data_IF_117294346804
#
_entry.id   IF_117294346804
#
_cell.length_a   1.000
_cell.length_b   1.000
_cell.length_c   1.000
_cell.angle_alpha   90.00
_cell.angle_beta   90.00
_cell.angle_gamma   90.00
#
_symmetry.space_group_name_H-M   'P 1'
#
loop_
_entity.id
_entity.type
_entity.pdbx_description
1 polymer ?
#
# COMPACT_ATOMS: atom_id res chain seq x y z
N UNK A 1 15.67 7.28 18.62
CA UNK A 1 16.15 8.36 17.29
C UNK A 1 15.31 9.06 18.35
N UNK A 2 16.13 10.57 18.00
CA UNK A 2 14.86 11.54 18.75
C UNK A 2 13.82 12.56 17.94
N UNK A 3 13.31 13.14 19.13
CA UNK A 3 12.27 13.80 18.50
C UNK A 3 12.15 14.76 17.24
N UNK A 4 13.45 15.57 17.38
CA UNK A 4 13.91 16.21 16.61
C UNK A 4 14.03 15.80 14.64
N UNK A 5 15.01 14.68 15.50
CA UNK A 5 15.33 13.81 13.76
C UNK A 5 14.38 13.18 13.32
N UNK A 6 13.40 12.44 13.95
CA UNK A 6 11.49 12.44 13.71
C UNK A 6 11.46 13.48 12.66
N UNK A 7 11.15 14.96 13.17
CA UNK A 7 10.67 15.48 12.58
C UNK A 7 11.05 15.98 11.08
N UNK A 8 12.69 15.91 11.43
CA UNK A 8 13.44 16.23 9.84
C UNK A 8 13.23 15.44 8.75
N UNK A 9 12.88 13.68 8.97
CA UNK A 9 12.61 12.95 8.25
C UNK A 9 11.16 13.04 7.97
N UNK A 10 10.23 13.23 8.89
CA UNK A 10 9.24 13.06 8.04
C UNK A 10 8.67 14.53 6.89
N UNK A 11 9.02 15.08 7.59
CA UNK A 11 9.62 16.87 6.88
C UNK A 11 10.12 16.19 4.82
N UNK A 12 11.14 15.60 5.32
CA UNK A 12 12.19 15.40 4.17
C UNK A 12 11.11 14.05 3.26
N UNK A 13 10.30 13.01 3.67
CA UNK A 13 9.51 12.45 3.47
C UNK A 13 8.26 13.32 2.54
N UNK A 14 7.58 14.56 3.38
CA UNK A 14 6.56 15.21 3.32
C UNK A 14 7.27 16.24 1.89
N UNK A 15 8.18 16.78 1.69
CA UNK A 15 9.12 17.40 0.49
C UNK A 15 8.93 16.22 -0.68
N UNK A 16 9.32 15.46 -0.27
CA UNK A 16 9.77 14.44 -1.75
C UNK A 16 8.38 14.00 -2.11
N UNK A 17 7.38 13.21 -1.68
CA UNK A 17 6.51 12.58 -1.29
C UNK A 17 5.39 13.54 -2.13
N UNK A 18 5.33 14.67 -1.99
CA UNK A 18 4.66 15.96 -2.27
C UNK A 18 4.47 16.31 -3.48
N UNK A 19 6.11 16.08 -4.11
CA UNK A 19 6.02 16.14 -5.67
C UNK A 19 5.52 14.92 -6.50
N UNK A 20 6.18 14.03 -6.00
CA UNK A 20 5.75 13.10 -6.46
C UNK A 20 4.67 12.05 -6.63
N UNK A 21 3.24 12.57 -5.73
CA UNK A 21 2.60 12.12 -5.51
C UNK A 21 1.37 12.52 -6.92
N UNK A 22 1.69 14.38 -6.79
CA UNK A 22 1.08 14.95 -8.23
C UNK A 22 1.14 14.48 -9.94
N UNK A 23 2.81 13.87 -9.73
CA UNK A 23 2.90 13.34 -10.59
C UNK A 23 2.35 11.97 -11.13
N UNK A 24 2.22 11.23 -10.09
CA UNK A 24 1.85 9.65 -10.66
C UNK A 24 0.07 9.58 -10.73
N UNK A 25 -0.80 10.45 -9.22
CA UNK A 25 -1.85 10.21 -9.14
C UNK A 25 -2.67 11.44 -10.46
N UNK A 26 -2.25 12.88 -11.23
CA UNK A 26 -2.71 13.54 -11.55
C UNK A 26 -3.39 13.01 -12.76
N UNK A 27 -3.39 11.93 -13.24
CA UNK A 27 -3.73 11.61 -14.59
C UNK A 27 -4.59 10.17 -14.63
N UNK A 28 -3.59 9.16 -13.94
CA UNK A 28 -4.45 7.51 -13.79
C UNK A 28 -5.12 7.61 -12.78
N UNK A 29 -4.89 7.57 -11.63
CA UNK A 29 -5.41 7.72 -10.74
C UNK A 29 -7.35 7.29 -10.33
N UNK A 30 -7.68 8.68 -10.99
CA UNK A 30 -9.00 8.53 -11.61
C UNK A 30 -9.88 8.24 -12.29
N UNK A 31 -9.36 6.85 -13.30
CA UNK A 31 -9.68 6.18 -14.16
C UNK A 31 -10.27 4.36 -13.85
N UNK A 32 -9.14 4.67 -13.05
CA UNK A 32 -10.19 3.03 -12.28
C UNK A 32 -10.60 2.69 -11.58
N UNK A 33 -10.53 3.81 -10.34
CA UNK A 33 -11.57 3.46 -9.10
C UNK A 33 -12.57 4.42 -9.34
N UNK A 34 -13.68 3.64 -9.76
CA UNK A 34 -14.80 3.93 -9.40
C UNK A 34 -15.61 3.66 -8.44
N UNK A 35 -16.10 4.99 -7.57
CA UNK A 35 -16.97 4.64 -6.32
C UNK A 35 -18.03 4.98 -6.95
N UNK A 36 -19.45 4.78 -6.08
CA UNK A 36 -20.79 4.95 -6.29
C UNK A 36 -21.40 5.91 -5.50
N UNK A 37 -21.04 7.20 -5.93
CA UNK A 37 -21.85 8.46 -4.56
C UNK A 37 -22.07 9.63 -5.46
N UNK A 38 -23.70 10.30 -5.73
CA UNK A 38 -23.73 11.20 -6.59
C UNK A 38 -23.70 12.32 -5.52
N UNK A 39 -23.13 13.31 -5.84
CA UNK A 39 -22.98 14.80 -5.10
C UNK A 39 -23.65 15.98 -6.08
N UNK A 40 -25.13 16.62 -5.34
CA UNK A 40 -25.10 17.73 -6.25
C UNK A 40 -23.89 18.62 -6.86
N UNK A 41 -24.03 18.49 -8.12
CA UNK A 41 -22.98 19.52 -9.01
C UNK A 41 -23.63 20.99 -9.25
N UNK A 42 -24.62 21.01 -10.11
CA UNK A 42 -25.29 22.35 -10.42
C UNK A 42 -26.39 22.54 -11.13
N UNK A 43 -27.43 23.22 -11.17
CA UNK A 43 -28.05 22.97 -12.03
C UNK A 43 -28.44 23.78 -13.48
N UNK A 44 -28.83 22.68 -14.24
CA UNK A 44 -29.06 23.15 -15.47
C UNK A 44 -29.95 23.12 -16.58
N UNK A 45 -30.35 23.74 -17.73
CA UNK A 45 -32.10 23.80 -18.50
C UNK A 45 -31.58 22.56 -18.94
N UNK A 46 -32.87 22.04 -18.58
CA UNK A 46 -33.47 20.32 -19.38
C UNK A 46 -33.52 20.48 -21.06
N UNK A 47 -32.86 19.15 -21.23
CA UNK A 47 -32.36 18.79 -22.02
C UNK A 47 -33.38 17.77 -22.90
N UNK A 48 -33.98 17.59 -24.24
CA UNK A 48 -33.93 16.22 -24.60
C UNK A 48 -33.56 15.56 -24.64
N UNK A 49 -33.98 14.24 -23.99
CA UNK A 49 -33.17 13.00 -23.84
C UNK A 49 -32.59 12.67 -21.91
N UNK A 50 -32.82 14.11 -21.27
CA UNK A 50 -32.87 14.09 -19.76
C UNK A 50 -33.50 13.07 -19.22
N UNK A 51 -33.18 12.78 -17.60
CA UNK A 51 -34.23 11.86 -16.62
C UNK A 51 -35.14 12.86 -16.28
N UNK A 52 -36.48 12.55 -16.89
CA UNK A 52 -37.25 13.49 -16.04
C UNK A 52 -37.91 13.73 -15.00
N UNK A 53 -36.70 12.26 -13.71
CA UNK A 53 -36.82 12.02 -12.34
C UNK A 53 -35.85 13.24 -12.10
N UNK A 54 -35.09 13.50 -12.51
CA UNK A 54 -33.97 14.97 -12.19
C UNK A 54 -34.45 16.39 -12.09
N UNK A 55 -35.70 16.51 -12.68
CA UNK A 55 -36.39 17.59 -12.68
C UNK A 55 -36.15 18.35 -11.27
N UNK A 56 -35.54 19.66 -11.06
CA UNK A 56 -35.73 20.64 -9.85
C UNK A 56 -37.00 21.64 -10.22
N UNK A 57 -38.14 20.92 -9.51
CA UNK A 57 -39.30 21.64 -9.70
C UNK A 57 -39.15 22.86 -8.77
N UNK A 58 -38.35 23.43 -7.66
CA UNK A 58 -38.25 24.30 -7.11
C UNK A 58 -37.84 25.78 -7.69
N UNK A 59 -37.01 25.23 -8.34
CA UNK A 59 -35.81 25.60 -9.64
C UNK A 59 -36.83 26.16 -11.10
N UNK A 60 -37.45 25.43 -10.88
CA UNK A 60 -38.47 25.09 -12.49
C UNK A 60 -39.44 26.18 -12.21
N UNK A 61 -39.93 26.25 -11.21
CA UNK A 61 -41.34 26.67 -10.80
C UNK A 61 -40.79 28.55 -10.41
N UNK A 62 -39.11 28.63 -10.23
CA UNK A 62 -39.30 30.29 -10.41
C UNK A 62 -38.81 30.92 -11.47
N UNK A 63 -38.25 29.76 -12.55
CA UNK A 63 -37.43 30.26 -13.36
C UNK A 63 -38.68 29.68 -14.81
N UNK A 64 -39.88 29.72 -14.42
CA UNK A 64 -40.98 29.05 -15.78
C UNK A 64 -40.18 28.08 -17.23
N UNK A 65 -39.15 27.87 -16.64
CA UNK A 65 -38.27 26.76 -17.47
C UNK A 65 -37.89 25.14 -16.56
N UNK A 66 -38.08 24.21 -17.47
CA UNK A 66 -37.78 22.90 -16.83
C UNK A 66 -35.92 23.15 -16.60
N UNK A 67 -35.59 22.97 -15.33
CA UNK A 67 -34.49 22.21 -14.79
C UNK A 67 -34.29 21.46 -14.20
N UNK A 68 -33.14 20.84 -14.57
CA UNK A 68 -32.83 18.96 -14.29
C UNK A 68 -31.12 19.54 -12.87
N UNK A 69 -31.16 18.89 -11.85
CA UNK A 69 -30.48 18.67 -10.99
C UNK A 69 -29.05 17.80 -11.63
N UNK A 70 -28.20 18.06 -11.72
CA UNK A 70 -26.74 17.39 -12.06
C UNK A 70 -26.11 16.55 -11.04
N UNK A 71 -25.67 15.69 -11.06
CA UNK A 71 -25.54 15.32 -10.16
C UNK A 71 -23.61 14.53 -10.36
N UNK A 72 -22.62 15.42 -9.95
CA UNK A 72 -21.67 14.67 -10.07
C UNK A 72 -21.41 13.34 -8.82
N UNK A 73 -20.35 12.63 -9.49
CA UNK A 73 -20.25 10.97 -9.05
C UNK A 73 -19.00 12.14 -7.59
N UNK A 74 -19.26 12.36 -6.73
CA UNK A 74 -18.25 12.41 -5.80
C UNK A 74 -17.63 11.63 -5.47
N UNK A 75 -16.81 10.94 -5.41
CA UNK A 75 -16.01 9.31 -5.24
C UNK A 75 -15.15 10.06 -4.24
N UNK A 76 -15.54 9.64 -2.96
CA UNK A 76 -14.63 9.45 -1.58
C UNK A 76 -13.91 8.47 -1.75
N UNK A 77 -13.05 7.85 -1.98
CA UNK A 77 -12.06 6.69 -2.01
C UNK A 77 -11.29 6.60 -0.45
N UNK A 78 -11.44 4.98 -0.03
CA UNK A 78 -10.64 4.93 1.34
C UNK A 78 -9.96 4.11 1.20
N UNK A 79 -8.38 4.35 1.57
CA UNK A 79 -7.22 3.74 1.20
C UNK A 79 -6.70 3.31 2.62
N UNK A 80 -6.47 2.03 2.40
CA UNK A 80 -6.07 1.44 3.57
C UNK A 80 -4.58 0.73 3.26
N UNK A 81 -3.41 1.08 4.28
CA UNK A 81 -1.96 0.52 3.97
C UNK A 81 -2.17 -0.30 5.09
N UNK A 82 -2.00 -1.74 4.44
CA UNK A 82 -1.25 -2.66 5.27
C UNK A 82 0.30 -2.91 5.42
N UNK A 83 0.95 -2.52 6.55
CA UNK A 83 1.88 -2.51 6.90
C UNK A 83 2.91 -3.60 7.41
N UNK A 84 4.07 -4.44 6.68
CA UNK A 84 4.30 -4.91 7.48
C UNK A 84 5.47 -4.74 8.70
N UNK A 85 5.28 -4.67 9.93
CA UNK A 85 6.25 -4.04 10.84
C UNK A 85 7.06 -5.43 11.75
N UNK A 86 7.42 -6.62 10.97
CA UNK A 86 8.41 -7.48 11.39
C UNK A 86 9.40 -7.31 11.41
N UNK A 87 10.34 -8.55 11.80
CA UNK A 87 11.82 -8.31 12.31
C UNK A 87 12.51 -8.16 11.12
N UNK A 88 12.19 -9.02 9.82
CA UNK A 88 12.50 -9.27 8.56
C UNK A 88 12.93 -7.16 7.82
N UNK A 89 11.79 -6.20 7.89
CA UNK A 89 11.97 -4.77 7.51
C UNK A 89 13.37 -4.29 8.14
N UNK A 90 13.91 -5.08 9.22
CA UNK A 90 15.00 -4.40 9.52
C UNK A 90 15.82 -4.58 8.88
N UNK A 91 15.77 -5.32 7.88
CA UNK A 91 17.38 -5.69 6.89
C UNK A 91 17.05 -5.09 5.74
N UNK A 92 18.96 -4.74 5.13
CA UNK A 92 19.12 -3.71 4.48
C UNK A 92 20.56 -3.71 4.08
N UNK A 93 21.16 -3.75 3.02
CA UNK A 93 23.06 -3.96 2.96
C UNK A 93 23.32 -3.10 1.90
N UNK A 94 22.85 -1.72 1.61
CA UNK A 94 22.85 -0.98 0.64
C UNK A 94 22.83 0.35 1.34
N UNK A 95 22.46 1.41 -0.04
CA UNK A 95 21.96 2.63 0.63
C UNK A 95 20.57 3.49 2.16
N UNK A 96 19.81 1.95 1.95
CA UNK A 96 18.28 2.04 2.64
C UNK A 96 18.03 0.56 2.95
N UNK A 97 17.47 0.76 4.98
CA UNK A 97 17.08 -0.24 4.73
C UNK A 97 15.41 -0.21 4.34
N UNK A 98 14.94 -1.71 4.58
CA UNK A 98 13.74 -2.41 3.67
C UNK A 98 12.76 -1.34 5.01
N UNK A 99 12.76 -1.33 5.97
CA UNK A 99 12.00 0.01 6.74
C UNK A 99 11.76 1.14 6.22
N UNK A 100 12.92 1.91 5.74
CA UNK A 100 12.75 2.76 5.05
C UNK A 100 12.05 3.18 3.86
N UNK A 101 12.10 2.36 3.24
CA UNK A 101 11.80 1.77 1.73
C UNK A 101 10.44 1.78 1.91
N UNK A 102 10.07 0.77 2.81
CA UNK A 102 8.11 0.51 3.13
C UNK A 102 7.71 2.10 3.61
N UNK A 103 8.57 2.32 4.62
CA UNK A 103 7.89 3.44 4.92
C UNK A 103 7.68 5.15 3.90
N UNK A 104 8.24 4.95 3.00
CA UNK A 104 8.47 5.99 1.79
C UNK A 104 7.34 5.77 1.12
N UNK A 105 7.43 4.22 0.29
CA UNK A 105 6.11 3.64 0.02
C UNK A 105 5.06 4.06 0.61
N UNK A 106 4.54 4.01 1.65
CA UNK A 106 3.47 3.91 2.23
C UNK A 106 3.12 5.69 2.64
N UNK A 107 4.00 6.39 2.81
CA UNK A 107 4.55 7.91 2.89
C UNK A 107 3.55 8.38 1.90
N UNK A 108 3.84 8.03 0.24
CA UNK A 108 3.77 8.22 -0.97
C UNK A 108 2.35 8.15 -1.07
N UNK A 109 1.95 7.04 -1.07
CA UNK A 109 0.40 6.44 -1.02
C UNK A 109 -0.60 7.37 0.20
N UNK A 110 -0.31 7.60 1.03
CA UNK A 110 -1.00 8.20 1.67
C UNK A 110 -0.85 9.92 1.64
N UNK A 111 -0.11 9.89 1.26
CA UNK A 111 -0.14 11.75 0.45
C UNK A 111 -1.06 12.28 -0.84
N UNK A 112 -0.67 11.06 -1.71
CA UNK A 112 -1.56 10.73 -2.88
C UNK A 112 -3.15 11.44 -2.25
N UNK A 113 -3.50 10.62 -1.37
CA UNK A 113 -5.35 10.72 -1.10
C UNK A 113 -5.65 12.23 -0.76
N UNK A 114 -4.32 12.95 0.42
CA UNK A 114 -4.79 14.42 0.23
C UNK A 114 -4.80 14.96 -1.13
N UNK A 115 -4.38 14.78 -2.29
CA UNK A 115 -4.36 15.43 -3.22
C UNK A 115 -5.95 15.12 -3.44
N UNK A 116 -6.50 14.09 -3.55
CA UNK A 116 -7.65 13.62 -4.07
C UNK A 116 -8.92 13.63 -2.81
N UNK A 117 -8.72 13.94 -1.86
CA UNK A 117 -9.70 14.50 -1.07
C UNK A 117 -10.33 13.00 -0.42
N UNK A 118 -9.17 11.88 -0.23
CA UNK A 118 -9.85 10.47 -0.05
C UNK A 118 -9.07 10.30 1.28
N UNK A 119 -9.93 9.15 2.15
CA UNK A 119 -9.57 8.84 3.48
C UNK A 119 -8.29 8.26 3.38
N UNK A 120 -7.81 7.82 4.42
CA UNK A 120 -6.72 6.62 4.63
C UNK A 120 -6.40 6.47 5.77
N UNK A 121 -6.03 5.18 5.95
CA UNK A 121 -6.07 4.07 7.38
C UNK A 121 -5.03 3.28 7.13
N UNK A 122 -4.48 2.77 8.33
CA UNK A 122 -3.33 2.14 8.58
C UNK A 122 -3.82 1.00 9.13
N UNK A 123 -3.23 -0.12 8.90
CA UNK A 123 -2.77 -1.61 9.66
C UNK A 123 -1.46 -1.82 10.13
N UNK A 124 -0.34 -2.12 11.38
CA UNK A 124 0.77 -2.53 11.21
C UNK A 124 0.59 -3.50 11.79
N UNK A 125 1.08 -4.66 11.26
CA UNK A 125 1.12 -5.95 11.68
C UNK A 125 2.11 -6.85 11.43
N UNK A 126 2.68 -7.84 12.51
CA UNK A 126 3.71 -8.62 12.46
C UNK A 126 2.70 -10.15 12.67
N UNK A 127 3.42 -11.25 13.45
CA UNK A 127 2.35 -12.05 13.35
C UNK A 127 1.22 -12.26 14.34
N UNK A 128 0.38 -10.38 14.54
CA UNK A 128 -0.77 -10.45 14.83
C UNK A 128 -0.75 -8.81 14.83
N UNK A 129 -1.88 -8.23 15.20
CA UNK A 129 -2.39 -6.65 14.75
C UNK A 129 -1.70 -5.87 15.44
N UNK A 130 -0.53 -4.94 15.21
CA UNK A 130 0.50 -4.36 16.36
C UNK A 130 -0.49 -3.14 16.69
N UNK A 131 -0.84 -2.30 15.28
CA UNK A 131 -1.78 -0.88 15.66
C UNK A 131 -2.59 -0.71 14.51
N UNK A 132 -4.07 -0.25 14.55
CA UNK A 132 -4.64 -0.03 13.90
C UNK A 132 -5.13 1.55 13.79
N UNK A 133 -4.84 2.12 12.80
CA UNK A 133 -5.52 3.81 13.03
C UNK A 133 -6.95 3.72 11.75
N UNK A 134 -7.71 4.18 11.76
CA UNK A 134 -8.98 4.05 11.39
C UNK A 134 -8.44 5.26 10.34
N UNK A 135 -9.40 5.26 8.95
CA UNK A 135 -9.41 5.79 7.77
C UNK A 135 -9.84 7.09 8.31
N UNK A 136 -9.39 7.97 7.77
CA UNK A 136 -9.58 9.64 7.93
C UNK A 136 -9.12 10.10 7.35
N UNK A 137 -9.44 11.91 6.47
CA UNK A 137 -9.02 12.55 5.59
C UNK A 137 -8.25 13.75 6.39
N UNK A 138 -7.27 14.55 5.65
CA UNK A 138 -6.75 15.99 6.05
C UNK A 138 -5.39 15.46 6.42
N UNK A 139 -4.53 16.41 5.64
CA UNK A 139 -3.28 16.65 6.36
C UNK A 139 -2.54 16.43 7.58
N UNK A 140 -3.31 16.57 8.74
CA UNK A 140 -2.58 16.11 10.01
C UNK A 140 -2.67 14.48 10.50
N UNK A 141 -3.63 13.94 9.69
CA UNK A 141 -3.92 12.74 10.03
C UNK A 141 -2.97 11.43 8.88
N UNK A 142 -2.63 12.41 7.78
CA UNK A 142 -1.99 11.86 7.10
C UNK A 142 0.42 11.56 7.68
N UNK A 143 0.04 12.92 8.51
CA UNK A 143 1.37 13.27 9.16
C UNK A 143 1.25 12.71 10.28
N UNK A 144 -0.10 12.54 11.13
CA UNK A 144 0.12 11.63 12.06
C UNK A 144 0.44 10.12 11.79
N UNK A 145 0.13 9.72 10.60
CA UNK A 145 0.25 7.94 9.68
C UNK A 145 1.74 8.65 9.71
N UNK A 146 2.16 9.17 8.92
CA UNK A 146 3.83 8.55 8.54
C UNK A 146 5.01 8.63 10.07
N UNK A 147 4.01 9.80 11.03
CA UNK A 147 4.79 9.43 12.28
C UNK A 147 5.07 8.41 12.83
N UNK A 148 3.75 7.51 12.62
CA UNK A 148 3.74 6.10 13.23
C UNK A 148 4.72 5.09 12.43
N UNK A 149 4.91 5.57 11.08
CA UNK A 149 5.36 4.53 10.24
C UNK A 149 7.04 4.44 10.73
N UNK A 150 7.23 5.70 10.83
CA UNK A 150 8.74 5.78 10.96
C UNK A 150 9.24 5.90 12.59
N UNK A 151 8.20 5.77 13.32
CA UNK A 151 8.54 5.38 15.23
C UNK A 151 8.26 4.18 15.35
N UNK A 152 7.45 3.45 14.70
CA UNK A 152 6.90 2.18 15.33
C UNK A 152 7.80 1.31 15.65
N UNK A 153 7.54 0.82 16.86
CA UNK A 153 8.87 -0.43 17.05
C UNK A 153 7.61 -1.66 17.64
N UNK A 154 7.60 -2.57 16.96
CA UNK A 154 6.85 -3.71 17.33
C UNK A 154 7.08 -4.59 18.13
N UNK A 155 6.16 -5.38 18.73
CA UNK A 155 6.22 -5.85 20.19
C UNK A 155 6.54 -7.59 19.39
N UNK A 156 6.88 -7.97 18.43
CA UNK A 156 6.62 -9.30 18.11
C UNK A 156 7.56 -9.17 16.62
N UNK A 157 8.40 -10.15 16.25
CA UNK A 157 9.48 -10.16 15.19
C UNK A 157 8.81 -10.90 14.28
N UNK A 158 7.64 -11.71 14.02
CA UNK A 158 7.20 -13.44 12.96
C UNK A 158 6.16 -12.10 12.67
N UNK A 159 5.80 -13.17 10.75
CA UNK A 159 4.68 -12.55 10.14
C UNK A 159 3.51 -13.32 10.18
N UNK A 160 2.59 -12.99 10.13
CA UNK A 160 1.48 -13.53 9.83
C UNK A 160 0.42 -12.20 8.64
N UNK A 161 0.93 -12.36 7.59
CA UNK A 161 -0.15 -11.95 6.33
C UNK A 161 -1.63 -12.51 6.64
N UNK A 162 -1.74 -13.91 6.75
CA UNK A 162 -3.40 -14.06 6.48
C UNK A 162 -4.02 -13.41 7.38
N UNK A 163 -3.85 -13.81 8.74
CA UNK A 163 -4.56 -12.14 9.84
C UNK A 163 -4.43 -11.28 9.79
N UNK A 164 -3.78 -10.29 8.74
CA UNK A 164 -4.00 -9.47 9.04
C UNK A 164 -5.17 -9.16 7.95
N UNK A 165 -4.69 -9.86 6.87
CA UNK A 165 -5.82 -9.76 5.75
C UNK A 165 -7.83 -9.96 6.30
N UNK A 166 -7.33 -10.86 7.29
CA UNK A 166 -8.59 -11.42 8.12
C UNK A 166 -8.97 -10.10 8.84
N UNK A 167 -8.13 -9.56 9.63
CA UNK A 167 -8.40 -8.52 10.51
C UNK A 167 -8.94 -7.31 9.55
N UNK A 168 -8.60 -6.87 8.44
CA UNK A 168 -8.44 -6.31 7.69
C UNK A 168 -10.00 -6.30 7.13
N UNK A 169 -10.07 -7.39 6.29
CA UNK A 169 -11.72 -7.98 6.21
C UNK A 169 -13.08 -7.73 7.22
N UNK A 170 -12.69 -7.57 8.52
CA UNK A 170 -13.27 -7.65 9.01
C UNK A 170 -13.23 -6.31 9.88
N UNK A 171 -12.47 -5.45 9.99
CA UNK A 171 -12.79 -3.86 10.52
C UNK A 171 -13.44 -3.04 9.01
N UNK A 172 -12.86 -3.42 7.37
CA UNK A 172 -13.51 -2.81 6.75
C UNK A 172 -14.54 -3.30 5.96
N UNK A 173 -15.77 -2.45 6.26
CA UNK A 173 -17.16 -3.03 6.08
C UNK A 173 -17.23 -2.84 4.47
N UNK A 174 -16.75 -1.26 3.88
CA UNK A 174 -17.63 -0.64 2.66
C UNK A 174 -15.70 -1.38 1.91
N UNK A 175 -16.24 -1.21 0.67
CA UNK A 175 -15.52 -1.29 -0.68
C UNK A 175 -14.25 -0.45 -0.30
N UNK A 176 -13.32 -0.16 -0.67
CA UNK A 176 -11.96 0.23 -0.65
C UNK A 176 -10.98 -0.17 -1.42
N UNK A 177 -10.04 0.68 -1.33
CA UNK A 177 -8.50 0.09 -2.00
C UNK A 177 -8.10 0.12 -1.17
N UNK A 178 -6.81 -1.57 -0.93
CA UNK A 178 -5.77 -1.85 0.02
C UNK A 178 -4.13 -1.98 -0.67
N UNK A 179 -3.51 -1.60 0.06
CA UNK A 179 -2.13 -1.78 -0.38
C UNK A 179 -1.38 -2.64 0.97
N UNK A 180 -0.94 -3.85 0.39
CA UNK A 180 -0.31 -4.68 0.99
C UNK A 180 1.33 -4.43 1.01
N UNK A 181 1.93 -4.18 2.27
CA UNK A 181 3.30 -3.70 1.57
C UNK A 181 3.83 -4.65 2.95
N UNK A 182 4.72 -5.60 2.22
CA UNK A 182 5.41 -6.53 2.84
C UNK A 182 6.69 -7.12 1.88
N UNK A 183 7.51 -8.21 2.23
CA UNK A 183 8.55 -8.41 1.52
C UNK A 183 8.00 -10.34 1.30
N UNK A 184 7.30 -10.53 1.29
CA UNK A 184 6.23 -11.85 1.55
C UNK A 184 7.27 -13.32 1.72
N UNK A 185 8.20 -12.75 2.59
CA UNK A 185 8.65 -14.39 2.55
C UNK A 185 8.04 -15.37 4.01
N UNK A 186 8.03 -16.33 3.82
CA UNK A 186 7.04 -17.32 4.80
C UNK A 186 5.58 -17.09 4.57
N UNK A 187 5.12 -16.55 3.41
CA UNK A 187 3.82 -16.02 2.93
C UNK A 187 3.11 -17.29 3.06
N UNK A 188 3.01 -18.52 3.00
CA UNK A 188 2.46 -19.63 2.91
C UNK A 188 0.81 -19.98 2.71
N UNK A 189 0.14 -19.13 3.79
CA UNK A 189 -1.19 -19.60 4.00
C UNK A 189 -2.03 -18.90 3.73
N UNK A 190 -1.74 -17.23 2.92
CA UNK A 190 -1.64 -16.13 2.78
C UNK A 190 -3.88 -16.10 1.73
N UNK A 191 -3.36 -17.68 1.14
CA UNK A 191 -3.86 -17.72 -0.44
C UNK A 191 -5.77 -17.36 0.06
N UNK A 192 -6.59 -18.21 1.13
CA UNK A 192 -7.67 -17.81 1.00
C UNK A 192 -7.99 -16.20 1.70
N UNK A 193 -7.70 -16.31 2.59
CA UNK A 193 -7.52 -14.58 3.40
C UNK A 193 -7.49 -13.91 2.04
N UNK A 194 -6.19 -14.00 1.26
CA UNK A 194 -6.19 -12.71 0.34
C UNK A 194 -7.31 -13.00 -1.33
N UNK A 195 -7.50 -14.02 -1.27
CA UNK A 195 -9.11 -14.16 -2.21
C UNK A 195 -10.42 -13.69 -1.68
N UNK A 196 -10.51 -13.82 0.21
CA UNK A 196 -11.81 -13.21 0.52
C UNK A 196 -11.65 -11.55 0.37
N UNK A 197 -10.62 -10.75 0.46
CA UNK A 197 -10.26 -9.63 0.71
C UNK A 197 -10.16 -9.00 -0.69
N UNK A 198 -9.48 -9.66 -2.00
CA UNK A 198 -9.32 -9.37 -3.33
C UNK A 198 -11.24 -9.28 -3.78
N UNK A 199 -11.74 -10.19 -3.60
CA UNK A 199 -13.52 -10.46 -4.00
C UNK A 199 -14.67 -8.87 -3.46
N UNK A 200 -13.87 -8.36 -2.23
CA UNK A 200 -14.15 -7.37 -1.51
C UNK A 200 -13.93 -6.27 -1.74
N UNK A 201 -12.55 -6.16 -1.72
CA UNK A 201 -11.41 -4.67 -1.94
C UNK A 201 -11.34 -5.11 -3.53
N UNK A 202 -10.69 -4.03 -3.52
CA UNK A 202 -9.44 -3.65 -4.44
C UNK A 202 -8.01 -3.49 -3.83
N UNK A 203 -7.53 -5.35 -3.72
CA UNK A 203 -6.25 -5.63 -2.86
C UNK A 203 -4.96 -5.03 -3.57
N UNK A 204 -3.56 -4.17 -4.16
CA UNK A 204 -2.72 -4.52 -4.39
C UNK A 204 -1.34 -4.80 -3.55
N UNK A 205 -0.62 -5.52 -4.51
CA UNK A 205 0.67 -6.24 -3.20
C UNK A 205 1.75 -5.39 -3.58
N UNK A 206 2.51 -4.97 -2.83
CA UNK A 206 3.52 -4.57 -3.10
C UNK A 206 4.61 -4.69 -2.22
N UNK A 207 5.61 -5.81 -2.75
CA UNK A 207 6.77 -6.09 -2.30
C UNK A 207 8.28 -5.72 -2.33
N UNK A 208 8.73 -5.64 -0.69
CA UNK A 208 9.97 -4.76 -0.68
C UNK A 208 11.33 -5.87 -0.23
N UNK A 209 12.13 -5.46 -0.99
CA UNK A 209 13.27 -6.62 -0.67
C UNK A 209 14.75 -6.00 -1.27
N UNK A 210 15.49 -6.69 -0.54
CA UNK A 210 16.72 -5.66 -0.45
C UNK A 210 17.59 -7.46 -1.52
N UNK A 211 18.47 -6.61 -2.54
CA UNK A 211 19.37 -7.09 -3.29
C UNK A 211 20.01 -8.67 -2.28
N UNK A 212 20.48 -8.61 -1.17
CA UNK A 212 21.11 -9.98 -1.11
C UNK A 212 19.81 -10.82 -0.29
N UNK A 213 18.67 -10.60 0.11
CA UNK A 213 17.70 -11.80 -0.03
C UNK A 213 17.46 -12.26 -1.23
N UNK A 214 17.58 -11.96 -2.57
CA UNK A 214 17.87 -12.52 -3.98
C UNK A 214 19.36 -13.23 -4.07
N UNK A 215 20.23 -12.59 -3.77
CA UNK A 215 21.52 -12.95 -3.86
C UNK A 215 22.96 -13.14 -2.91
N UNK A 216 23.49 -14.03 -2.79
CA UNK A 216 24.43 -14.21 -1.72
C UNK A 216 26.00 -13.70 -2.47
N UNK A 217 26.44 -12.52 -2.01
CA UNK A 217 27.99 -12.30 -2.18
C UNK A 217 29.04 -13.48 -2.01
N UNK A 218 29.89 -13.78 -2.74
CA UNK A 218 31.25 -14.35 -2.46
C UNK A 218 31.73 -13.34 -1.61
N UNK A 219 31.86 -13.90 -0.18
CA UNK A 219 32.47 -13.05 0.74
C UNK A 219 32.94 -14.35 2.14
N UNK A 220 33.29 -15.52 1.65
CA UNK A 220 33.53 -16.57 2.55
C UNK A 220 32.53 -16.73 3.38
N UNK A 221 33.00 -16.81 4.85
CA UNK A 221 32.12 -17.69 5.80
C UNK A 221 31.49 -16.34 6.71
N UNK A 222 30.13 -16.63 6.65
CA UNK A 222 29.42 -15.34 7.14
C UNK A 222 28.57 -15.75 8.11
N UNK A 223 28.21 -14.77 9.12
CA UNK A 223 26.77 -15.57 10.04
C UNK A 223 25.81 -14.99 9.59
N UNK A 224 25.00 -15.48 9.30
CA UNK A 224 23.30 -15.16 9.17
C UNK A 224 22.45 -15.03 10.48
N UNK A 225 21.87 -13.70 10.98
CA UNK A 225 20.93 -14.07 12.63
C UNK A 225 19.70 -13.82 11.66
N UNK A 226 18.38 -14.55 11.87
CA UNK A 226 17.16 -14.57 11.52
C UNK A 226 16.67 -14.06 12.51
N UNK A 227 16.24 -13.16 11.79
CA UNK A 227 15.33 -11.78 12.24
C UNK A 227 14.14 -12.21 13.41
N UNK A 228 13.42 -13.03 12.94
CA UNK A 228 12.26 -13.68 13.67
C UNK A 228 12.04 -15.12 14.10
N UNK A 229 12.63 -15.71 13.97
CA UNK A 229 13.65 -17.26 15.12
C UNK A 229 14.56 -16.84 16.49
N UNK A 230 15.39 -15.81 16.03
CA UNK A 230 16.29 -15.24 16.78
C UNK A 230 17.77 -16.17 16.74
N UNK A 231 17.60 -17.35 15.71
CA UNK A 231 18.70 -18.16 15.36
C UNK A 231 20.37 -17.26 14.77
N UNK A 232 21.37 -18.03 14.86
CA UNK A 232 22.08 -18.07 13.97
C UNK A 232 22.43 -19.05 13.25
N UNK A 233 23.19 -18.69 11.95
CA UNK A 233 23.80 -19.42 10.77
C UNK A 233 25.15 -19.03 10.39
N UNK A 234 25.52 -20.17 10.35
CA UNK A 234 26.91 -19.70 9.80
C UNK A 234 27.06 -20.59 8.28
N UNK A 235 27.11 -19.64 6.87
CA UNK A 235 27.50 -20.23 5.88
C UNK A 235 28.41 -19.77 5.19
N UNK A 236 29.09 -20.93 4.39
CA UNK A 236 30.09 -20.24 3.20
C UNK A 236 29.75 -20.14 2.68
N UNK A 237 30.13 -18.85 1.73
CA UNK A 237 29.48 -17.92 0.72
C UNK A 237 30.80 -18.23 -0.36
N UNK A 238 31.58 -18.76 0.18
CA UNK A 238 32.54 -18.77 -1.43
C UNK A 238 32.23 -20.33 -1.77
N UNK A 239 31.06 -21.04 -1.54
CA UNK A 239 31.03 -22.21 -1.60
C UNK A 239 29.99 -22.10 -2.86
N UNK A 240 30.02 -22.00 -4.27
CA UNK A 240 29.45 -21.95 -5.67
C UNK A 240 27.60 -22.20 -5.31
N UNK A 241 28.04 -23.78 -4.49
CA UNK A 241 26.37 -24.41 -4.58
C UNK A 241 25.67 -23.71 -3.63
N UNK A 242 26.27 -23.36 -2.27
CA UNK A 242 25.17 -22.62 -1.32
C UNK A 242 24.67 -21.33 -2.18
N UNK A 243 25.58 -20.33 -2.75
CA UNK A 243 25.29 -19.32 -3.71
C UNK A 243 24.04 -19.57 -4.32
N UNK A 244 23.90 -20.65 -5.25
CA UNK A 244 23.00 -20.81 -6.37
C UNK A 244 21.65 -21.78 -5.46
N UNK A 245 21.88 -22.54 -4.75
CA UNK A 245 20.92 -22.89 -3.87
C UNK A 245 20.27 -21.84 -3.16
N UNK A 246 20.43 -20.80 -2.83
CA UNK A 246 19.60 -19.84 -1.93
C UNK A 246 19.35 -18.72 -3.25
N UNK A 247 19.83 -18.60 -4.53
CA UNK A 247 19.12 -17.73 -5.29
C UNK A 247 17.95 -18.61 -6.04
N UNK A 248 18.35 -20.15 -6.17
CA UNK A 248 17.33 -21.01 -6.79
C UNK A 248 15.43 -20.86 -5.91
N UNK A 249 16.34 -21.12 -4.41
CA UNK A 249 14.91 -21.06 -3.40
C UNK A 249 14.63 -19.82 -3.21
N UNK A 250 14.95 -18.61 -3.29
CA UNK A 250 14.47 -16.77 -3.45
C UNK A 250 13.48 -16.81 -5.54
N UNK A 251 14.25 -17.79 -6.06
CA UNK A 251 12.68 -17.23 -7.40
C UNK A 251 11.81 -18.37 -7.29
N UNK A 252 11.88 -19.52 -6.50
CA UNK A 252 10.84 -20.52 -6.25
C UNK A 252 10.12 -19.47 -5.47
N UNK A 253 10.44 -18.65 -4.16
CA UNK A 253 9.27 -18.14 -3.74
C UNK A 253 8.68 -17.23 -4.47
N UNK A 254 9.76 -16.72 -5.37
CA UNK A 254 9.17 -15.48 -6.08
C UNK A 254 7.95 -16.22 -7.11
N UNK A 255 8.00 -17.35 -7.35
CA UNK A 255 7.04 -17.84 -8.18
C UNK A 255 6.17 -18.16 -8.00
N UNK A 256 5.79 -18.51 -6.40
CA UNK A 256 4.90 -19.12 -5.76
C UNK A 256 3.99 -17.76 -5.47
N UNK A 257 4.57 -16.57 -4.61
CA UNK A 257 4.23 -15.32 -4.51
C UNK A 257 3.21 -15.09 -6.04
N UNK A 258 4.01 -15.07 -6.99
CA UNK A 258 3.37 -14.41 -8.54
C UNK A 258 1.95 -15.14 -8.88
N UNK A 259 2.09 -16.56 -9.08
CA UNK A 259 1.27 -17.61 -8.90
C UNK A 259 0.17 -17.37 -7.92
N UNK A 260 0.38 -16.95 -6.68
CA UNK A 260 -0.87 -16.42 -5.93
C UNK A 260 -1.48 -15.35 -6.57
N UNK A 261 -0.83 -14.47 -6.27
CA UNK A 261 -1.13 -12.94 -6.93
C UNK A 261 -2.40 -13.24 -8.43
N UNK A 262 -1.85 -14.13 -9.19
CA UNK A 262 -2.52 -14.00 -10.26
C UNK A 262 -3.52 -15.14 -9.73
N UNK A 263 -4.09 -15.63 -9.21
CA UNK A 263 -4.72 -16.88 -9.05
C UNK A 263 -6.01 -15.84 -8.04
N UNK A 264 -5.49 -14.84 -7.73
CA UNK A 264 -6.30 -14.08 -6.41
C UNK A 264 -6.56 -12.48 -7.56
N UNK A 265 -6.13 -12.63 -8.63
CA UNK A 265 -6.39 -11.35 -9.46
C UNK A 265 -5.94 -9.98 -8.86
N UNK A 266 -4.84 -10.13 -7.28
CA UNK A 266 -4.47 -9.17 -6.74
C UNK A 266 -2.83 -8.38 -7.85
N UNK A 267 -2.86 -7.26 -8.28
CA UNK A 267 -2.35 -6.26 -9.22
C UNK A 267 -0.88 -6.21 -7.78
N UNK A 268 0.23 -6.85 -8.15
CA UNK A 268 1.03 -6.54 -7.90
C UNK A 268 2.30 -5.76 -8.12
N UNK A 269 3.61 -5.53 -7.35
CA UNK A 269 4.56 -4.58 -7.72
C UNK A 269 5.78 -5.42 -7.09
N UNK A 270 7.06 -5.49 -7.44
CA UNK A 270 8.10 -5.86 -6.75
C UNK A 270 8.93 -4.96 -6.82
N UNK A 271 9.45 -4.10 -5.46
CA UNK A 271 10.90 -3.08 -5.44
C UNK A 271 11.78 -3.57 -4.46
N UNK A 272 13.00 -3.37 -5.22
CA UNK A 272 14.27 -3.68 -4.54
C UNK A 272 14.34 -1.61 -4.07
N UNK A 273 15.79 -1.99 -2.52
CA UNK A 273 15.84 -1.12 -1.89
C UNK A 273 17.02 0.03 -2.84
N UNK A 274 17.29 -0.92 -3.34
CA UNK A 274 18.49 -0.01 -4.27
C UNK A 274 18.12 0.75 -5.90
N UNK A 275 16.65 0.73 -6.40
CA UNK A 275 15.51 1.17 -7.36
C UNK A 275 14.60 2.13 -6.71
N UNK A 276 14.66 2.83 -8.02
CA UNK A 276 13.47 4.00 -8.16
C UNK A 276 12.06 3.68 -7.67
N UNK A 277 11.33 3.26 -6.52
CA UNK A 277 10.07 3.24 -6.63
C UNK A 277 9.05 3.74 -6.84
N UNK A 278 9.38 5.12 -7.64
CA UNK A 278 8.33 5.36 -8.24
C UNK A 278 7.72 4.86 -9.50
N UNK A 279 8.62 4.33 -10.59
CA UNK A 279 8.61 3.76 -11.85
C UNK A 279 7.82 2.13 -11.50
N UNK A 280 8.04 2.27 -10.38
CA UNK A 280 7.19 0.29 -9.91
C UNK A 280 6.07 1.19 -10.00
N UNK A 281 5.68 2.03 -8.62
CA UNK A 281 4.12 2.58 -8.58
C UNK A 281 3.09 3.01 -9.66
N UNK A 282 4.09 3.79 -10.62
CA UNK A 282 3.40 4.22 -11.39
C UNK A 282 3.06 3.03 -12.47
N UNK A 283 3.79 1.91 -12.67
CA UNK A 283 3.44 0.60 -13.26
C UNK A 283 2.00 -0.20 -12.36
N UNK A 284 2.09 -0.06 -11.41
CA UNK A 284 1.00 -0.58 -11.03
C UNK A 284 -0.50 0.21 -10.95
N UNK A 285 -0.20 1.37 -11.25
CA UNK A 285 -1.57 1.80 -11.36
C UNK A 285 -1.75 2.19 -13.05
N UNK A 286 -1.23 1.53 -13.95
CA UNK A 286 -1.67 1.66 -15.30
C UNK A 286 -2.30 0.34 -15.40
N UNK A 287 -1.93 -0.87 -14.66
CA UNK A 287 -2.72 -2.11 -14.76
C UNK A 287 -3.48 -2.50 -13.70
#
# INVERSE_FOLDING_TARGET
MTSEELLKRVRKIEIKTRKLSRNIFAGEYHSQFKGRGMAFSEVREYQPGDDVRSIDWNVTARLNKPYIKVFEEERELTVMLLVDVSGSRNFGTLSQMKRDMMAEVAATLAFSTIANNDKVGVIFFSDKIEKFIPAQKGKTHVLHIIRELLSFEPTSTGTDIAQALQYFSNAQKRHCTAFLISDFIGAGAMYKPLLIASNRHEVNAIQIYDRREAELPNIGLVKFYDAETGNDLWVDTAIAAVRNDYAQAWRENQNEIQQLFTRTGVNHVSIRTDEDYVKALMHLFRC
#
